data_IF_987755326158
#
_entry.id   IF_987755326158
#
_cell.length_a   1.000
_cell.length_b   1.000
_cell.length_c   1.000
_cell.angle_alpha   90.00
_cell.angle_beta   90.00
_cell.angle_gamma   90.00
#
_symmetry.space_group_name_H-M   'P 1'
#
loop_
_entity.id
_entity.type
_entity.pdbx_description
1 polymer ?
#
# COMPACT_ATOMS: atom_id res chain seq x y z
N UNK A 1 -1.21 28.29 33.93
CA UNK A 1 -1.34 27.57 33.28
C UNK A 1 -2.76 27.61 32.97
N UNK A 2 -2.62 28.01 31.16
CA UNK A 2 -3.44 28.69 30.06
C UNK A 2 -4.36 26.97 29.53
N UNK A 3 -4.46 26.06 30.19
CA UNK A 3 -5.08 25.16 29.60
C UNK A 3 -5.64 23.88 30.50
N UNK A 4 -5.68 24.78 31.85
CA UNK A 4 -6.22 23.53 33.18
C UNK A 4 -7.91 23.73 32.93
N UNK A 5 -8.31 22.32 33.26
CA UNK A 5 -9.42 21.78 33.26
C UNK A 5 -10.76 22.08 32.08
N UNK A 6 -9.93 22.18 30.83
CA UNK A 6 -11.12 22.02 29.49
C UNK A 6 -12.02 20.97 29.26
N UNK A 7 -13.42 20.65 30.07
CA UNK A 7 -14.47 19.57 29.95
C UNK A 7 -14.96 19.54 28.37
N UNK A 8 -14.86 18.72 27.41
CA UNK A 8 -14.95 17.92 26.61
C UNK A 8 -16.04 18.88 25.79
N UNK A 9 -16.98 19.43 26.25
CA UNK A 9 -17.82 19.99 25.93
C UNK A 9 -18.23 21.66 26.44
N UNK A 10 -18.18 22.19 25.19
CA UNK A 10 -17.97 23.26 25.58
C UNK A 10 -16.95 24.44 25.30
N UNK A 11 -15.52 24.00 25.01
CA UNK A 11 -14.58 24.46 25.07
C UNK A 11 -14.45 26.01 24.08
N UNK A 12 -14.05 27.41 24.76
CA UNK A 12 -14.23 28.38 24.29
C UNK A 12 -13.89 28.75 22.43
N UNK A 13 -14.51 29.44 21.51
CA UNK A 13 -14.02 29.32 20.43
C UNK A 13 -12.48 29.69 20.32
N UNK A 14 -12.42 30.83 21.48
CA UNK A 14 -11.07 31.47 21.50
C UNK A 14 -9.28 30.33 21.48
N UNK A 15 -10.23 29.33 22.45
CA UNK A 15 -9.22 28.15 22.51
C UNK A 15 -8.92 27.19 21.22
N UNK A 16 -10.24 27.02 20.87
CA UNK A 16 -10.37 26.07 19.48
C UNK A 16 -9.81 26.48 18.17
N UNK A 17 -10.00 28.06 17.94
CA UNK A 17 -9.34 28.61 16.94
C UNK A 17 -7.29 28.57 17.33
N UNK A 18 -7.36 28.72 18.18
CA UNK A 18 -5.92 28.89 18.51
C UNK A 18 -5.32 27.17 18.32
N UNK A 19 -5.82 26.29 18.93
CA UNK A 19 -5.81 25.20 18.42
C UNK A 19 -5.56 24.23 16.75
N UNK A 20 -6.49 25.31 16.09
CA UNK A 20 -6.21 25.28 14.94
C UNK A 20 -4.83 25.66 14.34
N UNK A 21 -4.74 27.12 14.20
CA UNK A 21 -3.91 27.84 14.03
C UNK A 21 -2.43 26.89 14.75
N UNK A 22 -2.47 26.56 15.87
CA UNK A 22 -1.64 25.12 16.63
C UNK A 22 -1.24 23.55 15.46
N UNK A 23 -2.40 23.58 15.39
CA UNK A 23 -2.19 21.91 14.41
C UNK A 23 -1.98 22.51 12.58
N UNK A 24 -2.16 22.99 12.36
CA UNK A 24 -2.21 23.98 10.73
C UNK A 24 0.02 24.33 10.92
N UNK A 25 -0.22 24.93 11.66
CA UNK A 25 1.08 25.79 11.24
C UNK A 25 2.36 24.59 11.86
N UNK A 26 1.72 23.73 13.16
CA UNK A 26 2.71 22.27 13.12
C UNK A 26 3.14 21.47 11.96
N UNK A 27 1.65 21.18 11.35
CA UNK A 27 1.49 19.87 10.37
C UNK A 27 2.17 20.18 9.54
N UNK A 28 2.11 21.64 8.44
CA UNK A 28 1.85 21.98 7.23
C UNK A 28 2.43 23.29 7.32
N UNK A 29 4.11 23.54 6.71
CA UNK A 29 4.44 24.77 7.01
C UNK A 29 4.21 26.22 6.11
N UNK A 30 4.04 27.32 6.78
CA UNK A 30 3.08 28.19 5.80
C UNK A 30 1.81 28.38 5.68
N UNK A 31 1.71 27.38 6.22
CA UNK A 31 0.10 27.55 6.47
C UNK A 31 -0.66 28.83 7.19
N UNK A 32 -1.89 28.94 7.19
CA UNK A 32 -2.52 30.13 6.90
C UNK A 32 -3.85 30.08 7.47
N UNK A 33 -4.64 30.94 7.93
CA UNK A 33 -6.46 30.91 7.69
C UNK A 33 -6.36 32.11 7.79
N UNK A 34 -7.63 32.90 7.21
CA UNK A 34 -8.04 34.21 6.40
C UNK A 34 -8.63 34.80 7.88
N UNK A 35 -8.21 35.99 7.92
CA UNK A 35 -8.55 36.69 9.40
C UNK A 35 -9.78 36.81 8.84
N UNK A 36 -10.82 37.11 7.95
CA UNK A 36 -12.25 37.04 8.19
C UNK A 36 -13.17 36.17 8.67
N UNK A 37 -12.50 34.99 8.31
CA UNK A 37 -12.90 33.73 8.75
C UNK A 37 -12.45 33.27 9.67
N UNK A 38 -11.46 33.60 10.74
CA UNK A 38 -11.23 33.60 11.91
C UNK A 38 -12.19 34.50 12.85
N UNK A 39 -12.01 35.60 12.31
CA UNK A 39 -13.61 36.27 12.50
C UNK A 39 -14.85 35.99 12.47
N UNK A 40 -15.38 35.08 11.43
CA UNK A 40 -16.78 34.62 10.97
C UNK A 40 -16.71 33.22 11.77
N UNK A 41 -15.82 32.93 12.56
CA UNK A 41 -15.95 31.68 13.56
C UNK A 41 -16.29 32.09 14.44
N UNK A 42 -16.37 33.59 14.88
CA UNK A 42 -16.68 34.33 16.38
C UNK A 42 -18.05 34.61 16.17
N UNK A 43 -18.49 34.96 15.08
CA UNK A 43 -19.79 35.32 14.55
C UNK A 43 -21.11 34.48 15.26
N UNK A 44 -20.73 33.41 15.51
CA UNK A 44 -22.34 32.90 15.93
C UNK A 44 -22.42 32.60 17.49
N UNK A 45 -21.50 33.13 18.16
CA UNK A 45 -22.17 33.75 20.22
C UNK A 45 -21.80 35.25 20.30
N UNK A 46 -21.51 36.35 19.25
CA UNK A 46 -22.04 37.43 19.93
C UNK A 46 -23.39 38.01 19.22
N UNK A 47 -23.33 38.42 20.52
CA UNK A 47 -24.87 39.59 21.06
C UNK A 47 -23.85 40.37 21.18
N UNK A 48 -22.51 40.63 21.68
CA UNK A 48 -21.87 42.00 22.48
C UNK A 48 -20.50 41.94 21.65
N UNK A 49 -19.74 41.03 20.63
CA UNK A 49 -18.43 41.60 20.41
C UNK A 49 -18.14 42.27 18.90
N UNK A 50 -19.29 41.96 18.07
CA UNK A 50 -19.02 42.79 16.79
C UNK A 50 -17.97 43.37 15.83
N UNK A 51 -17.76 44.61 17.12
CA UNK A 51 -16.53 45.30 16.67
C UNK A 51 -15.48 45.07 17.13
N UNK A 52 -14.87 43.95 17.81
CA UNK A 52 -13.44 43.72 18.78
C UNK A 52 -12.22 43.09 17.28
N UNK A 53 -11.42 43.49 17.38
CA UNK A 53 -10.34 42.78 16.85
C UNK A 53 -9.90 41.33 16.88
N UNK A 54 -9.65 40.58 15.95
CA UNK A 54 -9.26 39.49 15.81
C UNK A 54 -8.73 39.24 17.07
N UNK A 55 -7.39 40.14 17.41
CA UNK A 55 -6.37 40.27 18.46
C UNK A 55 -7.02 40.31 19.93
N UNK A 56 -7.82 41.65 19.80
CA UNK A 56 -8.39 41.29 21.44
C UNK A 56 -9.59 40.23 21.53
N UNK A 57 -9.63 39.81 20.62
CA UNK A 57 -10.48 38.37 20.67
C UNK A 57 -9.90 36.80 20.79
N UNK A 58 -8.59 37.15 20.42
CA UNK A 58 -6.97 35.71 21.04
C UNK A 58 -6.82 35.73 22.28
N UNK A 59 -7.12 37.11 22.64
CA UNK A 59 -6.20 37.31 24.02
C UNK A 59 -6.79 36.33 25.04
N UNK A 60 -6.06 35.56 25.16
CA UNK A 60 -4.61 35.71 25.61
C UNK A 60 -3.37 34.90 24.40
N UNK A 61 -3.84 34.24 23.52
CA UNK A 61 -3.16 33.56 22.98
C UNK A 61 -2.84 34.28 21.53
N UNK A 62 -3.00 35.76 21.63
CA UNK A 62 -2.89 36.84 20.20
C UNK A 62 -0.84 36.92 20.12
N UNK A 63 -0.66 37.05 21.50
CA UNK A 63 1.17 37.07 21.16
C UNK A 63 1.64 35.81 20.44
N UNK A 64 0.92 34.73 20.05
CA UNK A 64 1.46 33.35 19.48
C UNK A 64 1.00 33.70 18.03
N UNK A 65 0.13 34.38 17.94
CA UNK A 65 -0.16 34.24 16.41
C UNK A 65 0.36 35.65 15.63
N UNK A 66 0.89 35.57 14.31
CA UNK A 66 1.30 36.50 13.47
C UNK A 66 0.09 37.11 12.54
N UNK A 67 -0.58 37.92 12.41
CA UNK A 67 -1.53 38.67 11.09
C UNK A 67 -0.53 39.36 9.71
N UNK A 68 -0.67 39.27 8.80
CA UNK A 68 0.06 39.87 8.05
C UNK A 68 -0.64 39.63 6.24
N UNK A 69 -0.32 40.41 5.54
CA UNK A 69 -0.73 40.97 4.45
C UNK A 69 0.20 40.35 3.47
N UNK A 70 -0.01 39.79 2.08
CA UNK A 70 1.13 39.23 1.05
C UNK A 70 0.97 40.73 -0.18
N UNK A 71 -0.11 41.19 -0.08
CA UNK A 71 -0.11 42.50 -1.10
C UNK A 71 -1.21 43.30 -0.33
N UNK A 72 -1.39 44.61 -0.75
CA UNK A 72 -2.18 45.77 -0.47
C UNK A 72 -3.70 45.12 -0.66
N UNK A 73 -3.86 44.36 -1.74
CA UNK A 73 -5.03 43.98 -2.61
C UNK A 73 -5.50 42.39 -1.87
N UNK A 74 -4.19 41.76 -1.44
CA UNK A 74 -4.70 40.25 -0.89
C UNK A 74 -5.55 40.81 0.89
N UNK A 75 -6.40 39.40 1.01
CA UNK A 75 -7.05 39.11 2.13
C UNK A 75 -6.01 39.05 3.76
N UNK A 76 -6.02 40.03 4.54
CA UNK A 76 -5.37 39.07 5.43
C UNK A 76 -5.07 37.34 6.14
N UNK A 77 -3.76 37.68 6.77
CA UNK A 77 -3.84 36.25 7.12
C UNK A 77 -3.28 36.06 8.04
N UNK A 78 -3.12 34.49 9.02
CA UNK A 78 -3.61 34.52 10.21
C UNK A 78 -2.73 33.21 10.54
N UNK A 79 -1.65 32.97 11.48
CA UNK A 79 -0.53 31.87 11.83
C UNK A 79 -0.11 31.65 12.70
N UNK A 80 0.31 30.90 13.38
CA UNK A 80 1.36 30.87 14.48
C UNK A 80 2.50 31.75 14.49
N UNK A 81 3.02 32.20 15.28
CA UNK A 81 4.42 32.92 14.87
C UNK A 81 5.39 32.04 14.88
N UNK A 82 5.75 30.95 14.99
CA UNK A 82 6.70 29.84 14.62
C UNK A 82 6.33 28.87 14.84
N UNK A 83 6.44 27.40 13.86
CA UNK A 83 6.13 26.30 13.75
C UNK A 83 6.55 25.39 14.90
N UNK A 84 7.67 25.59 15.05
CA UNK A 84 8.10 24.92 17.08
C UNK A 84 7.08 25.57 17.84
N UNK A 85 6.95 26.93 18.04
CA UNK A 85 5.82 27.60 19.02
C UNK A 85 4.40 26.78 18.77
N UNK A 86 3.90 26.30 17.34
CA UNK A 86 2.94 26.02 17.07
C UNK A 86 2.88 24.31 17.65
N UNK A 87 3.95 23.80 17.23
CA UNK A 87 4.40 22.23 17.94
C UNK A 87 4.38 22.64 19.41
N UNK A 88 4.52 23.39 20.36
CA UNK A 88 4.76 23.37 21.96
C UNK A 88 3.30 23.49 21.82
N UNK A 89 2.78 24.45 21.23
CA UNK A 89 1.32 24.38 21.58
C UNK A 89 -0.01 23.37 21.89
N UNK A 90 0.91 22.02 20.41
CA UNK A 90 -0.19 20.74 20.10
C UNK A 90 0.12 20.12 21.12
N UNK A 91 1.39 19.97 21.90
CA UNK A 91 1.80 18.99 22.58
C UNK A 91 1.39 19.46 24.10
N UNK A 92 0.94 20.90 24.59
CA UNK A 92 0.70 21.61 25.85
C UNK A 92 -1.32 21.22 25.58
N UNK A 93 -1.73 21.12 24.70
CA UNK A 93 -2.99 21.32 24.55
C UNK A 93 -3.56 20.01 24.91
N UNK A 94 -2.65 18.96 24.56
CA UNK A 94 -2.90 17.28 24.23
C UNK A 94 -2.70 16.99 25.87
N UNK A 95 -1.67 17.43 26.66
CA UNK A 95 -1.70 17.07 28.00
C UNK A 95 -2.77 17.87 28.67
N UNK A 96 -3.56 18.98 28.47
CA UNK A 96 -5.02 19.24 28.39
C UNK A 96 -6.15 18.45 28.08
N UNK A 97 -5.77 17.33 27.39
CA UNK A 97 -7.32 16.55 26.97
C UNK A 97 -7.39 17.25 25.52
N UNK A 98 -7.05 18.12 25.02
CA UNK A 98 -7.02 18.22 23.47
C UNK A 98 -6.28 17.63 22.63
N UNK A 99 -7.03 16.57 22.16
CA UNK A 99 -6.40 15.77 21.24
C UNK A 99 -5.70 16.34 19.90
N UNK A 100 -5.08 15.84 19.12
CA UNK A 100 -4.79 15.80 18.00
C UNK A 100 -5.51 15.96 16.92
N UNK A 101 -5.95 14.38 17.03
CA UNK A 101 -7.15 13.63 16.51
C UNK A 101 -8.93 14.71 16.44
N UNK A 102 -8.61 15.07 17.51
CA UNK A 102 -9.99 15.67 18.38
C UNK A 102 -9.76 17.50 17.47
N UNK A 103 -8.95 18.01 17.78
CA UNK A 103 -8.46 19.34 17.06
C UNK A 103 -8.54 18.98 15.47
N UNK A 104 -8.18 17.87 14.68
CA UNK A 104 -8.37 18.26 13.52
C UNK A 104 -9.65 17.37 12.75
N UNK A 105 -10.34 16.63 13.65
CA UNK A 105 -11.79 16.46 12.99
C UNK A 105 -12.78 17.76 13.11
N UNK A 106 -12.08 18.71 14.82
CA UNK A 106 -12.96 20.26 14.36
C UNK A 106 -12.87 20.97 13.67
N UNK A 107 -11.67 20.85 13.29
CA UNK A 107 -10.97 21.68 11.56
C UNK A 107 -11.79 21.31 10.52
N UNK A 108 -12.09 20.05 10.62
CA UNK A 108 -13.02 19.64 9.39
C UNK A 108 -14.64 19.81 9.68
N UNK A 109 -14.96 20.07 10.66
CA UNK A 109 -16.68 20.40 10.64
C UNK A 109 -16.79 21.74 11.16
N UNK A 110 -16.33 21.99 12.09
CA UNK A 110 -16.97 23.41 12.83
C UNK A 110 -16.09 24.72 12.69
N UNK A 111 -14.94 24.59 11.76
CA UNK A 111 -14.26 25.92 11.17
C UNK A 111 -14.78 26.60 9.93
N UNK A 112 -15.43 25.64 9.16
CA UNK A 112 -15.71 26.24 8.15
C UNK A 112 -17.18 25.34 8.03
N UNK A 113 -18.33 25.68 8.67
CA UNK A 113 -19.87 25.42 8.60
C UNK A 113 -20.61 25.16 7.13
N UNK A 114 -20.65 26.38 6.15
CA UNK A 114 -20.81 26.58 4.86
C UNK A 114 -20.70 25.66 4.16
N UNK A 115 -19.12 26.32 3.72
CA UNK A 115 -18.81 25.63 2.46
C UNK A 115 -16.81 25.78 2.86
N UNK A 116 -16.06 24.55 2.87
CA UNK A 116 -14.86 24.42 3.13
C UNK A 116 -13.90 25.22 2.20
N UNK A 117 -13.33 25.94 2.41
CA UNK A 117 -12.21 27.13 1.09
C UNK A 117 -11.31 26.24 0.44
N UNK A 118 -11.49 26.07 -0.53
CA UNK A 118 -9.99 25.51 -1.98
C UNK A 118 -8.55 25.40 -1.33
N UNK A 119 -8.70 26.68 -0.69
CA UNK A 119 -6.75 26.86 -0.48
C UNK A 119 -7.06 25.72 0.90
N UNK A 120 -7.68 25.60 1.94
CA UNK A 120 -7.61 25.21 3.24
C UNK A 120 -7.62 23.67 3.00
N UNK A 121 -8.62 22.94 1.99
CA UNK A 121 -8.61 22.12 1.38
C UNK A 121 -6.91 21.39 1.12
N UNK A 122 -6.08 22.24 0.11
CA UNK A 122 -4.51 22.39 0.14
C UNK A 122 -4.03 21.38 1.44
N UNK A 123 -4.15 22.44 2.09
CA UNK A 123 -3.78 22.30 3.68
C UNK A 123 -3.90 21.16 4.05
N UNK A 124 -5.26 20.84 4.40
CA UNK A 124 -5.37 19.39 4.62
C UNK A 124 -5.22 18.24 4.38
N UNK A 125 -5.15 18.20 2.98
CA UNK A 125 -4.52 17.37 2.39
C UNK A 125 -3.23 16.84 2.49
N UNK A 126 -2.37 17.78 2.38
CA UNK A 126 -0.90 18.28 2.67
C UNK A 126 -1.13 17.28 4.20
N UNK A 127 -1.41 17.98 5.21
CA UNK A 127 -1.84 17.32 6.64
C UNK A 127 -2.18 16.08 6.95
N UNK A 128 -2.72 15.37 6.39
CA UNK A 128 -3.49 14.07 6.49
C UNK A 128 -2.64 12.94 5.16
N UNK A 129 -2.07 13.62 4.19
CA UNK A 129 -1.41 12.29 3.75
C UNK A 129 -0.22 12.74 3.01
N UNK A 130 0.42 13.79 2.95
CA UNK A 130 2.12 14.13 2.96
C UNK A 130 2.70 12.89 3.68
N UNK A 131 3.66 12.26 2.98
CA UNK A 131 4.30 11.59 3.63
C UNK A 131 5.96 11.97 3.18
N UNK A 132 6.66 12.01 4.22
CA UNK A 132 8.24 12.27 4.06
C UNK A 132 9.03 11.21 4.32
N UNK A 133 10.21 11.72 3.64
CA UNK A 133 11.37 10.45 3.27
C UNK A 133 12.08 10.09 4.48
N UNK A 134 11.74 8.78 4.72
CA UNK A 134 13.14 8.47 5.73
C UNK A 134 14.39 8.73 5.43
N UNK A 135 15.22 9.32 6.50
CA UNK A 135 16.83 9.51 6.68
C UNK A 135 17.07 8.34 7.07
N UNK A 136 17.81 6.74 6.58
CA UNK A 136 18.33 5.98 7.72
C UNK A 136 19.82 5.89 6.97
N UNK A 137 20.38 6.33 8.08
CA UNK A 137 21.77 6.34 7.82
C UNK A 137 22.49 4.91 8.83
N UNK A 138 22.64 4.37 7.30
CA UNK A 138 22.92 2.71 7.77
C UNK A 138 24.82 3.08 8.40
N UNK A 139 24.66 2.58 10.11
CA UNK A 139 25.90 2.99 10.79
C UNK A 139 26.93 2.00 10.52
N UNK A 140 26.86 1.22 9.20
CA UNK A 140 27.66 -0.10 8.79
C UNK A 140 28.55 -0.08 7.18
N UNK A 141 27.43 0.61 6.90
CA UNK A 141 27.83 0.73 5.60
C UNK A 141 27.38 2.19 4.71
N UNK A 142 28.30 2.60 4.23
CA UNK A 142 27.76 4.62 3.44
C UNK A 142 27.74 4.15 2.06
N UNK A 143 27.39 3.39 1.51
CA UNK A 143 26.68 2.88 0.47
C UNK A 143 25.54 2.95 -0.08
N UNK A 144 24.63 2.73 0.81
CA UNK A 144 22.93 2.42 0.47
C UNK A 144 22.61 2.80 1.47
N UNK A 145 22.31 4.48 1.13
CA UNK A 145 20.68 5.28 1.81
C UNK A 145 19.57 4.74 1.52
N UNK A 146 18.87 3.89 2.10
CA UNK A 146 17.20 3.60 1.76
C UNK A 146 16.42 4.79 1.50
N UNK A 147 16.25 5.23 0.85
CA UNK A 147 15.14 5.99 1.04
C UNK A 147 13.99 5.49 1.03
N UNK A 148 13.15 5.25 1.89
CA UNK A 148 12.02 4.70 2.17
C UNK A 148 10.99 5.67 2.97
N UNK A 149 9.65 6.10 1.96
CA UNK A 149 8.53 7.02 2.43
C UNK A 149 8.45 6.89 3.91
N UNK A 150 7.99 7.78 5.06
CA UNK A 150 7.73 6.82 5.85
C UNK A 150 5.94 6.55 4.99
N UNK A 151 5.37 5.88 6.44
CA UNK A 151 3.96 5.17 5.97
C UNK A 151 2.73 6.28 5.86
N UNK A 152 2.86 7.57 6.84
CA UNK A 152 2.02 8.20 7.00
C UNK A 152 2.23 9.11 7.12
N UNK A 153 1.53 10.24 6.82
CA UNK A 153 1.69 11.65 7.20
C UNK A 153 2.19 12.08 8.45
N UNK A 154 2.45 12.75 8.59
CA UNK A 154 2.99 13.48 10.23
C UNK A 154 2.31 13.60 11.62
N UNK A 155 1.08 14.29 10.88
CA UNK A 155 -0.11 14.17 11.77
C UNK A 155 -0.43 13.04 12.33
N UNK A 156 -0.87 11.85 11.28
CA UNK A 156 -1.36 10.64 11.02
C UNK A 156 -0.54 9.74 11.99
N UNK A 157 1.08 9.78 11.96
CA UNK A 157 1.89 9.10 12.72
C UNK A 157 1.59 9.55 14.45
N UNK A 158 1.54 11.04 14.10
CA UNK A 158 1.97 11.81 15.77
C UNK A 158 0.38 11.04 16.38
N UNK A 159 -0.62 10.93 15.99
CA UNK A 159 -2.02 10.32 17.09
C UNK A 159 -2.25 8.70 16.91
N UNK A 160 -1.13 7.87 15.78
CA UNK A 160 -0.98 6.80 16.37
C UNK A 160 -0.26 6.61 17.46
N UNK A 161 0.87 7.54 17.40
CA UNK A 161 1.98 7.41 18.51
C UNK A 161 1.11 8.23 20.33
N UNK A 162 0.81 8.78 19.89
CA UNK A 162 0.20 9.21 20.67
C UNK A 162 -1.30 8.97 21.43
N UNK A 163 -2.12 8.68 20.58
CA UNK A 163 -3.83 8.68 20.88
C UNK A 163 -4.25 7.36 20.84
N UNK A 164 -4.41 6.65 19.42
CA UNK A 164 -4.31 5.37 18.75
C UNK A 164 -4.33 5.26 17.49
N UNK A 165 -4.46 3.81 16.81
CA UNK A 165 -4.56 3.88 15.48
C UNK A 165 -6.39 4.31 14.94
N UNK A 166 -7.35 3.60 15.92
CA UNK A 166 -8.78 3.90 15.82
C UNK A 166 -8.84 5.12 15.59
N UNK A 167 -8.46 6.49 16.83
CA UNK A 167 -8.55 7.48 16.21
C UNK A 167 -7.55 8.10 15.11
N UNK A 168 -6.66 7.76 14.57
CA UNK A 168 -6.06 7.84 13.29
C UNK A 168 -7.03 7.85 12.25
N UNK A 169 -7.87 6.67 12.40
CA UNK A 169 -8.77 6.28 10.99
C UNK A 169 -9.74 7.05 11.18
N UNK A 170 -10.15 7.45 12.34
CA UNK A 170 -11.64 8.26 12.63
C UNK A 170 -11.13 9.90 11.78
N UNK A 171 -10.26 10.58 12.09
CA UNK A 171 -10.12 11.48 11.30
C UNK A 171 -9.59 11.49 9.61
N UNK A 172 -9.56 10.08 9.40
CA UNK A 172 -9.07 9.89 7.73
C UNK A 172 -10.99 9.58 7.35
N UNK A 173 -11.39 8.77 8.02
CA UNK A 173 -12.99 8.91 7.81
C UNK A 173 -13.64 9.86 7.53
N UNK A 174 -13.67 10.86 8.29
CA UNK A 174 -14.08 11.92 8.43
C UNK A 174 -13.88 12.72 7.17
N UNK A 175 -12.10 13.29 6.86
CA UNK A 175 -11.59 13.81 5.85
C UNK A 175 -12.48 12.92 4.75
N UNK A 176 -12.51 11.76 4.49
CA UNK A 176 -12.55 11.20 3.36
C UNK A 176 -14.58 10.86 2.63
N UNK A 177 -15.41 11.22 3.92
CA UNK A 177 -16.41 11.60 3.69
C UNK A 177 -16.78 12.84 3.67
N UNK A 178 -16.09 14.02 3.92
CA UNK A 178 -15.81 15.10 3.45
C UNK A 178 -16.10 15.93 2.50
N UNK A 179 -15.13 15.55 2.03
CA UNK A 179 -14.09 15.65 0.47
C UNK A 179 -14.29 14.36 -0.37
N UNK A 180 -15.61 14.30 -0.97
CA UNK A 180 -16.02 13.00 -1.66
C UNK A 180 -15.22 12.89 -3.31
N UNK A 181 -14.71 13.79 -3.63
CA UNK A 181 -13.80 13.81 -4.57
C UNK A 181 -12.28 13.49 -4.87
N UNK A 182 -11.91 13.56 -3.21
CA UNK A 182 -10.61 13.65 -3.11
C UNK A 182 -10.17 12.19 -3.02
N UNK A 183 -8.92 11.59 -3.82
CA UNK A 183 -9.22 10.04 -3.30
C UNK A 183 -8.11 9.49 -2.71
N UNK A 184 -6.94 10.44 -2.15
CA UNK A 184 -6.01 10.39 -1.45
C UNK A 184 -6.53 9.97 0.15
N UNK A 185 -7.69 10.98 0.69
CA UNK A 185 -8.06 10.56 1.99
C UNK A 185 -8.51 9.16 2.29
N UNK A 186 -9.46 8.61 1.31
CA UNK A 186 -9.72 6.86 1.20
C UNK A 186 -8.54 6.39 1.01
N UNK A 187 -7.60 6.39 0.60
CA UNK A 187 -6.62 6.01 0.25
C UNK A 187 -5.54 5.73 1.63
N UNK A 188 -5.51 6.87 2.07
CA UNK A 188 -4.84 6.75 3.79
C UNK A 188 -5.38 5.84 4.42
N UNK A 189 -6.92 6.38 4.55
CA UNK A 189 -7.09 5.15 5.18
C UNK A 189 -7.74 4.02 5.02
N UNK A 190 -7.49 3.24 3.59
CA UNK A 190 -7.07 1.84 3.57
C UNK A 190 -6.15 1.70 4.04
N UNK A 191 -5.02 2.31 4.10
CA UNK A 191 -3.68 2.01 4.64
C UNK A 191 -2.96 1.78 6.05
N UNK A 192 -4.07 2.71 6.83
CA UNK A 192 -4.46 2.41 8.48
C UNK A 192 -5.48 0.89 8.37
N UNK A 193 -6.62 0.64 7.79
CA UNK A 193 -6.90 -0.49 8.21
C UNK A 193 -6.06 -1.67 7.70
N UNK A 194 -5.32 -2.04 6.87
CA UNK A 194 -4.32 -2.97 6.35
C UNK A 194 -2.73 -3.08 7.19
N UNK A 195 -2.65 -1.95 7.40
CA UNK A 195 -1.02 -1.43 8.20
C UNK A 195 -1.19 -1.88 9.58
N UNK A 196 -2.12 -1.06 10.26
CA UNK A 196 -1.94 -1.20 11.69
C UNK A 196 -2.98 -1.99 12.29
N UNK A 197 -4.47 -1.56 11.91
CA UNK A 197 -5.63 -2.49 12.14
C UNK A 197 -6.28 -3.77 11.79
N UNK A 198 -5.45 -4.32 10.87
CA UNK A 198 -5.65 -5.54 10.75
C UNK A 198 -6.72 -6.40 10.37
N UNK A 199 -8.22 -5.09 9.89
CA UNK A 199 -9.20 -4.74 9.28
C UNK A 199 -9.12 -5.01 7.72
N UNK A 200 -8.82 -6.17 6.84
CA UNK A 200 -9.12 -6.60 5.59
C UNK A 200 -10.52 -5.84 5.17
N UNK A 201 -10.95 -5.85 5.42
CA UNK A 201 -12.70 -6.04 4.94
C UNK A 201 -12.72 -4.49 5.07
N UNK A 202 -12.50 -3.49 5.73
CA UNK A 202 -12.95 -2.01 5.40
C UNK A 202 -11.45 -1.64 4.92
N UNK A 203 -10.48 -2.16 4.76
CA UNK A 203 -9.75 -1.88 4.31
C UNK A 203 -9.56 -2.03 2.25
N UNK A 204 -10.23 -2.90 2.02
CA UNK A 204 -10.79 -3.14 0.42
C UNK A 204 -11.97 -2.09 0.22
N UNK A 205 -12.95 -1.96 0.96
CA UNK A 205 -14.22 -1.11 0.51
C UNK A 205 -13.44 0.48 0.73
N UNK A 206 -12.67 0.85 1.57
CA UNK A 206 -11.76 2.38 1.40
C UNK A 206 -10.99 2.21 -0.08
N UNK A 207 -9.93 1.20 -0.23
CA UNK A 207 -9.72 1.53 -1.40
C UNK A 207 -9.97 1.84 -2.77
N UNK A 208 -11.15 0.55 -2.76
CA UNK A 208 -12.26 0.75 -3.74
C UNK A 208 -12.86 2.02 -4.07
N UNK A 209 -13.20 2.56 -2.67
CA UNK A 209 -13.84 4.03 -2.65
C UNK A 209 -12.35 5.19 -3.40
N UNK A 210 -11.66 5.31 -2.94
CA UNK A 210 -10.23 5.88 -3.37
C UNK A 210 -10.35 5.68 -4.86
N UNK A 211 -10.37 4.19 -5.50
CA UNK A 211 -9.83 4.49 -6.92
C UNK A 211 -11.30 4.53 -7.91
N UNK A 212 -12.80 4.73 -7.26
CA UNK A 212 -14.03 4.89 -7.96
C UNK A 212 -14.03 6.47 -8.24
N UNK A 213 -12.88 7.46 -7.32
CA UNK A 213 -12.95 8.70 -7.10
C UNK A 213 -11.47 8.99 -8.27
N UNK A 214 -10.70 8.52 -8.68
CA UNK A 214 -10.00 8.06 -9.44
C UNK A 214 -9.48 7.02 -9.96
N UNK A 215 -10.30 6.81 -10.97
CA UNK A 215 -9.98 5.33 -11.87
C UNK A 215 -9.15 5.21 -12.81
N UNK A 216 -8.15 6.13 -13.39
CA UNK A 216 -7.09 6.21 -14.19
C UNK A 216 -5.90 6.43 -13.68
N UNK A 217 -5.88 6.58 -11.82
CA UNK A 217 -4.46 6.83 -11.13
C UNK A 217 -3.99 5.93 -10.57
N UNK A 218 -3.15 5.04 -11.69
CA UNK A 218 -1.93 4.13 -10.99
C UNK A 218 -1.72 3.64 -9.66
N UNK A 219 -1.34 4.93 -8.82
CA UNK A 219 -0.78 4.81 -7.41
C UNK A 219 -2.21 4.95 -7.01
N UNK A 220 -3.24 5.21 -7.46
CA UNK A 220 -4.38 4.75 -6.43
C UNK A 220 -4.85 3.17 -6.35
N UNK A 221 -4.98 2.89 -7.71
CA UNK A 221 -5.33 1.48 -7.98
C UNK A 221 -4.13 0.30 -7.07
N UNK A 222 -3.25 0.65 -7.25
CA UNK A 222 -1.95 0.06 -6.20
C UNK A 222 -2.04 -0.33 -4.87
N UNK A 223 -3.34 0.56 -4.37
CA UNK A 223 -3.72 0.69 -2.42
C UNK A 223 -4.49 -0.66 -2.58
N UNK A 224 -5.63 -1.49 -3.57
CA UNK A 224 -5.96 -2.23 -4.00
C UNK A 224 -5.52 -3.80 -3.78
N UNK A 225 -4.43 -3.79 -4.23
CA UNK A 225 -3.28 -4.42 -4.54
C UNK A 225 -2.26 -5.06 -3.33
N UNK A 226 -2.03 -3.60 -2.91
CA UNK A 226 -1.64 -3.89 -1.64
C UNK A 226 -2.18 -4.46 -0.48
N UNK A 227 -3.78 -3.96 -0.34
CA UNK A 227 -4.81 -4.63 0.73
C UNK A 227 -4.47 -5.98 0.94
N UNK A 228 -4.62 -6.53 -0.93
CA UNK A 228 -4.85 -7.81 -0.77
C UNK A 228 -3.63 -8.96 -0.79
N UNK A 229 -2.69 -8.10 -1.11
CA UNK A 229 -1.47 -9.16 -0.60
C UNK A 229 -0.99 -8.67 1.16
N UNK A 230 -0.85 -8.06 1.47
CA UNK A 230 -1.22 -7.98 3.16
C UNK A 230 -2.27 -8.83 3.40
N UNK A 231 -3.65 -8.59 3.26
CA UNK A 231 -4.21 -10.00 3.77
C UNK A 231 -3.96 -11.48 3.35
N UNK A 232 -3.58 -11.60 2.52
CA UNK A 232 -2.53 -12.97 1.52
C UNK A 232 -1.54 -13.21 2.62
N UNK A 233 -0.74 -12.44 3.24
CA UNK A 233 0.41 -12.38 3.62
C UNK A 233 -0.19 -12.73 5.15
N UNK A 234 -1.46 -12.66 5.53
CA UNK A 234 -1.46 -12.57 7.16
C UNK A 234 -2.10 -13.61 7.54
N UNK A 235 -2.66 -14.69 6.24
CA UNK A 235 -3.18 -15.71 6.64
C UNK A 235 -2.10 -16.95 6.69
N UNK A 236 -2.49 -17.70 7.51
CA UNK A 236 -1.30 -18.90 7.96
C UNK A 236 -2.27 -20.22 7.62
N UNK A 237 -1.59 -21.18 6.81
CA UNK A 237 -2.34 -22.23 5.91
C UNK A 237 -2.73 -23.15 6.90
N UNK A 238 -4.26 -23.65 6.92
CA UNK A 238 -4.82 -24.71 7.52
C UNK A 238 -5.84 -25.86 6.34
N UNK A 239 -6.23 -26.73 6.43
CA UNK A 239 -7.28 -27.52 5.33
C UNK A 239 -8.02 -26.76 4.87
N UNK A 240 -8.61 -25.77 6.04
CA UNK A 240 -9.79 -25.30 5.57
C UNK A 240 -9.82 -23.91 4.76
N UNK A 241 -8.44 -23.35 4.45
CA UNK A 241 -8.54 -22.14 4.40
C UNK A 241 -7.95 -21.60 2.59
N UNK A 242 -7.27 -23.11 1.86
CA UNK A 242 -6.65 -23.33 0.94
C UNK A 242 -7.36 -22.38 -0.24
N UNK A 243 -8.99 -22.63 -0.23
CA UNK A 243 -9.91 -21.83 -1.30
C UNK A 243 -9.51 -20.28 -0.87
N UNK A 244 -10.00 -19.89 0.20
CA UNK A 244 -10.37 -18.35 0.74
C UNK A 244 -8.61 -17.73 0.25
N UNK A 245 -7.27 -18.51 0.37
CA UNK A 245 -6.16 -18.12 0.32
C UNK A 245 -6.09 -18.23 -1.45
N UNK A 246 -6.59 -19.02 -2.48
CA UNK A 246 -6.50 -18.79 -3.65
C UNK A 246 -7.37 -17.73 -3.89
N UNK A 247 -8.54 -17.39 -3.34
CA UNK A 247 -9.91 -16.25 -3.37
C UNK A 247 -8.85 -14.27 -3.38
N UNK A 248 -7.91 -14.78 -2.55
CA UNK A 248 -7.26 -13.92 -2.35
C UNK A 248 -6.22 -13.48 -3.35
N UNK A 249 -5.01 -14.40 -3.69
CA UNK A 249 -4.03 -14.33 -4.81
C UNK A 249 -4.68 -14.08 -5.84
N UNK A 250 -5.97 -14.29 -6.35
CA UNK A 250 -6.59 -14.07 -7.22
C UNK A 250 -7.11 -12.52 -7.49
N UNK A 251 -7.48 -12.49 -6.82
CA UNK A 251 -7.49 -10.53 -6.63
C UNK A 251 -6.31 -9.88 -6.24
N UNK A 252 -5.53 -10.30 -5.79
CA UNK A 252 -4.30 -9.46 -5.46
C UNK A 252 -3.61 -9.49 -7.05
N UNK A 253 -3.67 -10.50 -7.52
CA UNK A 253 -3.10 -10.35 -9.32
C UNK A 253 -4.27 -9.50 -10.04
N UNK A 254 -4.93 -9.54 -10.45
CA UNK A 254 -6.44 -8.71 -10.51
C UNK A 254 -5.88 -7.55 -10.36
N UNK A 255 -5.78 -6.77 -9.01
CA UNK A 255 -5.84 -5.27 -8.51
C UNK A 255 -4.32 -4.97 -9.17
N UNK A 256 -3.01 -5.87 -8.99
CA UNK A 256 -1.85 -5.48 -9.50
C UNK A 256 -2.09 -5.33 -11.23
N UNK A 257 -2.51 -6.27 -11.69
CA UNK A 257 -2.51 -6.12 -13.51
C UNK A 257 -3.00 -5.01 -13.56
N UNK A 258 -4.32 -4.50 -13.21
CA UNK A 258 -4.58 -3.81 -13.63
C UNK A 258 -4.32 -2.15 -13.01
N UNK A 259 -3.38 -1.77 -11.75
CA UNK A 259 -2.63 -0.57 -11.80
C UNK A 259 -1.42 -0.26 -12.67
N UNK A 260 -1.12 -2.18 -13.51
CA UNK A 260 0.12 -2.02 -14.46
C UNK A 260 -0.15 -1.40 -15.54
N UNK A 261 -1.28 -1.90 -15.74
CA UNK A 261 -1.82 -1.72 -17.27
C UNK A 261 -2.70 0.39 -17.17
N UNK A 262 -2.94 0.60 -15.81
CA UNK A 262 -2.75 1.88 -15.66
C UNK A 262 -1.77 2.93 -15.77
N UNK A 263 -0.79 2.70 -15.80
CA UNK A 263 0.67 3.22 -15.23
C UNK A 263 1.32 3.14 -16.71
N UNK A 264 0.60 2.01 -17.51
CA UNK A 264 1.15 1.99 -19.28
C UNK A 264 0.84 3.19 -19.77
N UNK A 265 -0.64 3.06 -19.75
CA UNK A 265 -1.35 4.15 -20.37
C UNK A 265 -1.36 5.93 -20.20
N UNK A 266 -0.11 6.23 -18.72
CA UNK A 266 0.08 7.09 -18.67
C UNK A 266 1.18 6.95 -19.13
N UNK A 267 1.90 6.64 -19.99
CA UNK A 267 2.92 6.86 -20.58
C UNK A 267 2.54 7.50 -22.01
N UNK A 268 1.59 6.34 -22.43
CA UNK A 268 1.44 6.78 -24.13
C UNK A 268 0.31 8.07 -24.18
N UNK A 269 -0.46 8.43 -23.52
CA UNK A 269 -0.88 9.87 -23.56
C UNK A 269 -0.45 11.12 -23.39
N UNK A 270 0.64 10.81 -23.23
CA UNK A 270 1.51 12.70 -22.62
C UNK A 270 2.29 12.54 -23.54
N UNK A 271 1.66 14.04 -24.23
CA UNK A 271 2.05 15.35 -24.74
C UNK A 271 3.90 15.92 -24.28
N UNK A 272 4.63 16.21 -25.16
CA UNK A 272 6.18 16.16 -24.87
C UNK A 272 6.31 17.61 -24.34
N UNK A 273 5.85 18.11 -23.26
CA UNK A 273 6.23 18.93 -21.83
C UNK A 273 5.37 18.42 -20.70
N UNK A 274 6.77 18.09 -19.84
CA UNK A 274 6.60 18.28 -18.74
C UNK A 274 8.12 18.38 -17.79
N UNK A 275 8.61 18.52 -17.32
CA UNK A 275 9.95 18.94 -16.49
C UNK A 275 10.61 18.19 -15.71
N UNK A 276 11.94 17.84 -16.15
CA UNK A 276 12.32 16.31 -15.68
C UNK A 276 12.16 16.04 -14.29
N UNK A 277 11.04 16.66 -13.62
CA UNK A 277 10.67 16.15 -12.22
C UNK A 277 9.69 15.14 -12.05
N UNK A 278 9.09 14.81 -13.47
CA UNK A 278 8.01 13.58 -13.41
C UNK A 278 8.94 12.08 -13.56
N UNK A 279 10.46 11.67 -13.73
CA UNK A 279 10.97 10.78 -14.05
C UNK A 279 10.73 9.84 -12.85
N UNK A 280 10.65 10.40 -11.54
CA UNK A 280 10.00 9.04 -10.41
C UNK A 280 8.98 8.68 -11.20
N UNK A 281 9.14 7.53 -11.47
CA UNK A 281 8.73 6.26 -12.31
C UNK A 281 7.55 6.13 -10.96
N UNK A 282 6.11 5.15 -10.96
CA UNK A 282 5.37 4.32 -9.79
C UNK A 282 6.65 3.45 -10.11
N UNK A 283 7.85 3.21 -9.47
CA UNK A 283 8.92 2.25 -9.04
C UNK A 283 8.32 1.98 -7.59
N UNK A 284 7.51 2.79 -7.34
CA UNK A 284 6.66 1.75 -6.42
C UNK A 284 5.86 0.57 -6.76
N UNK A 285 4.93 1.00 -7.39
CA UNK A 285 4.13 0.32 -8.04
C UNK A 285 5.03 -1.04 -8.89
N UNK A 286 5.73 -0.70 -9.41
CA UNK A 286 6.55 -1.37 -9.80
C UNK A 286 7.79 -2.24 -8.57
N UNK A 287 8.30 -1.59 -7.79
CA UNK A 287 9.00 -2.00 -6.68
C UNK A 287 8.25 -2.71 -5.72
N UNK A 288 7.01 -2.27 -5.82
CA UNK A 288 6.01 -3.17 -4.50
C UNK A 288 5.67 -4.97 -4.86
N UNK A 289 5.38 -4.56 -6.65
CA UNK A 289 5.20 -5.94 -7.45
C UNK A 289 6.91 -6.49 -7.59
N UNK A 290 8.18 -5.95 -7.23
CA UNK A 290 9.16 -6.11 -7.01
C UNK A 290 9.84 -7.10 -5.92
N UNK A 291 9.07 -6.56 -4.87
CA UNK A 291 9.41 -6.55 -3.68
C UNK A 291 8.85 -7.79 -2.89
N UNK A 292 8.07 -8.78 -3.84
CA UNK A 292 7.47 -10.15 -3.87
C UNK A 292 8.05 -11.12 -4.52
N UNK A 293 9.58 -11.72 -4.45
CA UNK A 293 10.23 -12.56 -5.10
C UNK A 293 10.32 -14.20 -4.33
N UNK A 294 9.18 -13.66 -3.54
CA UNK A 294 9.25 -15.03 -2.45
C UNK A 294 7.77 -15.96 -2.97
N UNK A 295 8.01 -16.91 -3.66
CA UNK A 295 7.07 -18.18 -4.05
C UNK A 295 5.82 -18.04 -2.51
N UNK A 296 4.59 -17.97 -2.91
CA UNK A 296 3.50 -18.15 -2.07
C UNK A 296 2.82 -19.50 -1.74
N UNK A 297 2.94 -20.13 -2.78
CA UNK A 297 2.29 -21.28 -2.99
C UNK A 297 3.36 -22.28 -4.10
N UNK A 298 3.15 -23.65 -3.68
CA UNK A 298 4.00 -24.55 -4.73
C UNK A 298 3.02 -25.35 -5.36
N UNK A 299 3.51 -26.00 -6.73
CA UNK A 299 2.64 -27.38 -6.61
C UNK A 299 3.49 -28.67 -6.13
N UNK A 300 2.74 -29.07 -6.02
CA UNK A 300 3.50 -30.54 -4.57
C UNK A 300 2.37 -32.12 -5.80
N UNK A 301 2.40 -32.78 -4.74
CA UNK A 301 1.98 -34.16 -5.47
C UNK A 301 0.50 -34.77 -5.43
N UNK A 302 -0.10 -33.75 -4.49
CA UNK A 302 -1.71 -34.07 -4.05
C UNK A 302 -2.82 -34.28 -5.28
N UNK A 303 -3.10 -34.33 -5.12
CA UNK A 303 -4.82 -34.22 -6.49
C UNK A 303 -5.56 -32.45 -5.79
N UNK A 304 -6.13 -32.63 -6.68
CA UNK A 304 -7.09 -31.48 -6.75
C UNK A 304 -6.80 -29.90 -5.86
N UNK A 305 -7.25 -29.40 -4.94
CA UNK A 305 -6.47 -28.32 -4.14
C UNK A 305 -5.27 -28.71 -2.95
N UNK A 306 -5.53 -30.19 -2.78
CA UNK A 306 -4.37 -30.94 -2.01
C UNK A 306 -3.10 -30.85 -3.19
N UNK A 307 -2.80 -30.70 -4.02
CA UNK A 307 -2.08 -30.07 -4.81
C UNK A 307 -1.09 -28.95 -4.56
N UNK A 308 -1.75 -27.77 -4.11
CA UNK A 308 -1.27 -26.71 -3.76
C UNK A 308 -0.45 -26.42 -2.33
N UNK A 309 0.86 -26.83 -2.26
CA UNK A 309 1.67 -26.27 -1.13
C UNK A 309 1.59 -25.35 -0.86
N UNK A 310 1.33 -24.06 0.59
CA UNK A 310 1.69 -23.32 0.84
C UNK A 310 3.21 -23.32 1.08
N UNK A 311 3.56 -21.86 0.91
CA UNK A 311 5.85 -21.46 1.35
C UNK A 311 5.82 -21.55 3.16
N UNK A 312 4.69 -21.66 4.36
CA UNK A 312 4.95 -22.26 5.36
C UNK A 312 5.38 -23.72 5.77
N UNK A 313 4.73 -24.70 4.94
CA UNK A 313 4.35 -26.14 5.01
C UNK A 313 6.34 -26.35 5.09
N UNK A 314 6.01 -25.88 3.76
CA UNK A 314 8.54 -26.28 3.44
C UNK A 314 9.16 -25.52 4.16
N UNK A 315 8.62 -24.11 4.87
CA UNK A 315 9.72 -23.57 5.81
C UNK A 315 9.31 -24.71 7.22
N UNK A 316 8.31 -24.93 7.22
CA UNK A 316 8.50 -26.00 8.72
C UNK A 316 9.19 -27.51 8.77
N UNK A 317 9.40 -27.62 7.65
CA UNK A 317 9.80 -28.82 6.99
C UNK A 317 11.37 -28.77 6.96
N UNK A 318 11.77 -27.67 6.26
CA UNK A 318 13.23 -27.13 6.39
C UNK A 318 13.82 -26.57 7.76
N UNK A 319 13.16 -25.93 8.91
CA UNK A 319 13.51 -25.61 9.73
C UNK A 319 13.25 -26.51 11.00
N UNK A 320 12.62 -27.81 11.01
CA UNK A 320 12.88 -28.63 11.73
C UNK A 320 13.20 -29.23 12.35
N UNK A 321 14.67 -29.28 11.62
CA UNK A 321 15.85 -29.32 11.60
C UNK A 321 16.83 -28.96 12.06
N UNK A 322 16.58 -27.44 12.02
CA UNK A 322 17.60 -26.35 12.63
C UNK A 322 17.18 -26.31 13.76
N UNK A 323 16.94 -26.25 14.89
CA UNK A 323 16.55 -25.88 16.14
C UNK A 323 17.88 -24.34 16.65
N UNK A 324 17.64 -23.20 15.45
CA UNK A 324 18.86 -21.87 16.13
C UNK A 324 18.88 -21.61 14.65
N UNK A 325 17.97 -21.48 13.26
CA UNK A 325 17.63 -20.65 12.06
C UNK A 325 17.05 -19.64 12.37
N UNK A 326 17.18 -18.57 12.33
CA UNK A 326 15.98 -17.69 12.12
C UNK A 326 15.62 -17.50 10.48
N UNK A 327 14.71 -17.32 10.55
CA UNK A 327 13.81 -17.25 9.00
C UNK A 327 14.74 -16.65 8.35
N UNK A 328 15.39 -16.76 7.79
CA UNK A 328 16.53 -16.09 6.63
C UNK A 328 16.06 -16.28 5.04
N UNK A 329 16.04 -15.10 4.73
CA UNK A 329 14.90 -15.36 3.20
C UNK A 329 16.05 -15.63 2.04
N UNK A 330 17.49 -16.13 2.77
CA UNK A 330 18.78 -16.16 1.33
C UNK A 330 18.70 -17.29 1.05
N UNK A 331 16.90 -18.47 1.90
CA UNK A 331 17.06 -19.45 1.55
C UNK A 331 16.47 -20.16 0.07
N UNK A 332 15.40 -19.33 -0.18
CA UNK A 332 14.87 -18.99 -1.50
C UNK A 332 15.61 -18.66 -2.83
N UNK A 333 16.78 -17.28 -2.31
CA UNK A 333 16.89 -17.00 -3.41
C UNK A 333 18.41 -17.58 -4.06
N UNK A 334 18.99 -18.78 -2.82
CA UNK A 334 20.16 -19.62 -3.70
C UNK A 334 19.01 -21.28 -3.57
N UNK A 335 17.91 -21.20 -3.69
CA UNK A 335 17.20 -22.52 -3.62
C UNK A 335 18.21 -23.40 -2.81
N UNK A 336 18.44 -23.09 -1.48
CA UNK A 336 18.87 -24.37 -0.82
C UNK A 336 17.61 -24.99 -0.44
N UNK A 337 16.74 -24.22 0.05
CA UNK A 337 15.65 -25.08 0.51
C UNK A 337 15.42 -26.76 -0.15
N UNK A 338 15.46 -26.39 -1.79
CA UNK A 338 15.27 -27.10 -2.23
C UNK A 338 16.53 -28.88 -2.09
N UNK A 339 17.14 -27.97 -1.58
CA UNK A 339 18.35 -29.59 -1.15
C UNK A 339 17.49 -30.61 -0.13
N UNK A 340 16.59 -30.22 0.18
CA UNK A 340 16.52 -30.85 1.33
C UNK A 340 14.94 -31.80 0.85
N UNK A 341 15.80 -33.82 1.21
CA UNK A 341 14.67 -34.44 0.24
C UNK A 341 13.40 -34.51 0.82
N UNK A 342 12.94 -33.92 1.93
CA UNK A 342 11.72 -33.76 2.82
C UNK A 342 10.55 -32.46 2.33
N UNK A 343 11.60 -31.68 1.75
CA UNK A 343 11.17 -30.74 1.03
C UNK A 343 10.81 -31.09 -0.47
N UNK A 344 11.55 -31.73 -1.14
CA UNK A 344 11.26 -32.53 -2.66
C UNK A 344 10.13 -33.62 -2.56
N UNK A 345 9.97 -34.40 -1.12
CA UNK A 345 9.25 -35.55 -1.02
C UNK A 345 7.65 -34.58 -1.44
N UNK A 346 7.30 -33.51 -0.71
CA UNK A 346 5.99 -32.68 -1.25
C UNK A 346 5.73 -32.21 -2.31
N UNK A 347 6.56 -31.95 -3.01
CA UNK A 347 6.84 -30.91 -4.44
C UNK A 347 6.73 -31.88 -5.68
N UNK A 348 6.03 -31.81 -6.54
CA UNK A 348 6.02 -32.29 -7.95
C UNK A 348 7.13 -31.27 -9.10
N UNK A 349 7.82 -32.34 -9.54
CA UNK A 349 9.01 -32.04 -10.75
C UNK A 349 7.66 -31.67 -11.41
N UNK A 350 7.87 -30.12 -12.29
CA UNK A 350 7.10 -30.21 -13.44
C UNK A 350 8.15 -30.14 -14.99
N UNK A 351 8.08 -31.18 -15.76
CA UNK A 351 8.82 -30.93 -17.12
C UNK A 351 8.55 -30.03 -17.89
N UNK A 352 9.95 -29.62 -18.39
CA UNK A 352 9.97 -28.42 -19.47
C UNK A 352 11.38 -28.20 -20.24
N UNK A 353 11.12 -27.44 -21.38
CA UNK A 353 12.22 -27.13 -21.73
C UNK A 353 13.03 -25.54 -21.88
N UNK A 354 14.14 -25.64 -21.85
CA UNK A 354 14.40 -23.79 -21.76
C UNK A 354 15.18 -23.79 -23.31
N UNK A 355 14.88 -22.90 -23.56
CA UNK A 355 14.80 -22.37 -24.92
C UNK A 355 15.01 -20.68 -25.67
N UNK A 356 15.98 -20.25 -26.25
CA UNK A 356 15.98 -18.39 -25.94
C UNK A 356 15.98 -17.55 -24.71
N UNK A 357 17.16 -18.28 -23.67
CA UNK A 357 16.89 -17.90 -22.54
C UNK A 357 15.88 -17.63 -21.56
N UNK A 358 14.85 -18.59 -22.04
CA UNK A 358 13.66 -18.74 -21.58
C UNK A 358 13.46 -20.60 -21.14
N UNK A 359 12.32 -20.00 -20.10
CA UNK A 359 11.89 -21.94 -19.35
C UNK A 359 10.45 -22.06 -19.66
N UNK A 360 10.14 -23.06 -20.30
CA UNK A 360 8.99 -23.44 -20.68
C UNK A 360 8.08 -24.89 -19.80
N UNK A 361 7.54 -24.29 -18.91
CA UNK A 361 6.98 -25.36 -18.31
C UNK A 361 5.89 -26.53 -19.53
N UNK A 362 5.84 -27.69 -19.33
CA UNK A 362 5.08 -28.66 -20.22
C UNK A 362 4.16 -29.39 -19.13
N UNK A 363 2.55 -28.35 -19.72
CA UNK A 363 1.84 -29.19 -18.63
C UNK A 363 0.72 -29.71 -20.20
N UNK A 364 0.58 -30.88 -20.46
CA UNK A 364 -0.11 -31.47 -21.22
C UNK A 364 0.21 -30.72 -22.89
N UNK A 365 -0.70 -30.67 -23.37
CA UNK A 365 -0.16 -29.96 -24.61
C UNK A 365 0.54 -28.76 -25.08
N UNK A 366 0.03 -28.09 -23.90
CA UNK A 366 0.72 -27.16 -23.77
C UNK A 366 2.40 -26.30 -23.06
N UNK A 367 2.78 -25.82 -24.05
CA UNK A 367 3.86 -24.63 -23.00
C UNK A 367 3.82 -23.43 -22.38
N UNK A 368 4.07 -23.27 -21.05
CA UNK A 368 3.53 -22.10 -20.69
C UNK A 368 5.17 -21.30 -20.18
N UNK A 369 5.45 -20.36 -21.00
CA UNK A 369 6.45 -19.35 -20.26
C UNK A 369 6.85 -19.32 -18.77
N UNK A 370 7.77 -19.17 -18.13
CA UNK A 370 7.99 -19.08 -16.78
C UNK A 370 8.65 -18.41 -16.70
N UNK A 371 8.89 -17.53 -15.36
CA UNK A 371 9.84 -17.14 -14.42
C UNK A 371 11.05 -17.74 -14.39
N UNK A 372 11.80 -17.23 -14.61
CA UNK A 372 13.30 -18.35 -13.35
C UNK A 372 14.04 -17.78 -12.40
N UNK A 373 13.85 -18.14 -10.99
CA UNK A 373 14.55 -18.18 -9.78
C UNK A 373 15.94 -17.72 -9.85
N UNK A 374 16.58 -18.61 -10.76
CA UNK A 374 17.95 -18.84 -10.99
C UNK A 374 18.51 -18.61 -12.86
N UNK A 375 18.69 -17.39 -13.10
CA UNK A 375 18.39 -17.57 -15.03
C UNK A 375 19.73 -18.02 -15.20
N UNK A 376 20.83 -18.38 -14.69
CA UNK A 376 21.72 -18.39 -14.82
C UNK A 376 21.95 -20.28 -15.35
N UNK A 377 20.57 -20.66 -14.96
CA UNK A 377 20.08 -22.08 -15.44
C UNK A 377 19.59 -22.42 -17.08
N UNK A 378 19.71 -20.59 -17.61
CA UNK A 378 18.92 -20.70 -19.02
C UNK A 378 20.03 -20.93 -20.35
N UNK A 379 21.22 -20.09 -20.43
CA UNK A 379 22.14 -20.20 -21.13
C UNK A 379 22.25 -21.24 -22.13
N UNK A 380 21.87 -22.80 -21.75
CA UNK A 380 21.76 -23.52 -22.99
C UNK A 380 20.37 -24.37 -23.02
N UNK A 381 19.78 -24.40 -24.18
CA UNK A 381 18.89 -25.42 -24.61
C UNK A 381 18.82 -26.60 -24.23
N UNK A 382 17.91 -27.20 -23.36
CA UNK A 382 17.78 -28.63 -23.06
C UNK A 382 16.49 -28.80 -22.09
N UNK A 383 15.99 -30.06 -22.12
CA UNK A 383 15.01 -30.56 -21.63
C UNK A 383 15.50 -30.58 -20.03
N UNK A 384 14.39 -30.03 -19.47
CA UNK A 384 14.69 -29.92 -17.82
C UNK A 384 13.24 -30.45 -17.15
N UNK A 385 13.06 -30.57 -15.83
CA UNK A 385 12.58 -30.44 -14.99
C UNK A 385 12.95 -29.14 -13.67
N UNK A 386 11.87 -28.88 -13.04
CA UNK A 386 11.41 -28.00 -11.94
C UNK A 386 10.59 -28.06 -11.04
N UNK A 387 10.54 -27.23 -10.09
CA UNK A 387 9.54 -27.26 -9.35
C UNK A 387 9.14 -25.62 -9.44
N UNK A 388 7.54 -26.06 -9.51
CA UNK A 388 6.50 -24.58 -10.14
C UNK A 388 6.40 -24.00 -8.53
N UNK A 389 6.55 -22.82 -8.25
CA UNK A 389 6.22 -21.92 -7.46
C UNK A 389 5.69 -20.64 -7.76
N UNK A 390 5.05 -19.82 -7.09
CA UNK A 390 3.53 -19.15 -7.62
C UNK A 390 4.00 -17.79 -6.73
N UNK A 391 4.12 -16.56 -7.59
CA UNK A 391 4.43 -15.30 -6.79
C UNK A 391 2.99 -14.64 -7.04
N UNK A 392 3.09 -13.37 -6.52
CA UNK A 392 2.32 -12.39 -7.51
C UNK A 392 2.10 -11.98 -8.87
N UNK A 393 3.08 -12.02 -9.47
CA UNK A 393 3.69 -12.02 -11.07
C UNK A 393 3.33 -12.95 -11.44
N UNK A 394 3.49 -14.45 -11.19
CA UNK A 394 3.02 -15.71 -11.86
C UNK A 394 3.99 -16.46 -11.53
N UNK A 395 3.79 -17.72 -12.27
CA UNK A 395 4.52 -18.89 -12.63
C UNK A 395 6.20 -18.71 -12.16
N UNK A 396 6.79 -18.90 -11.52
CA UNK A 396 8.32 -19.20 -11.47
C UNK A 396 9.22 -20.68 -11.03
N UNK A 397 10.18 -20.92 -11.95
CA UNK A 397 10.33 -22.31 -11.78
C UNK A 397 12.09 -22.19 -10.42
N UNK A 398 11.88 -23.10 -9.86
CA UNK A 398 12.67 -23.36 -8.72
C UNK A 398 13.42 -24.69 -9.42
N UNK A 399 15.25 -24.50 -8.78
CA UNK A 399 15.37 -26.19 -8.28
C UNK A 399 15.68 -26.79 -9.97
N UNK A 400 15.63 -25.57 -11.26
CA UNK A 400 16.25 -26.26 -12.60
C UNK A 400 17.25 -27.13 -12.69
N UNK A 401 16.99 -28.51 -13.15
CA UNK A 401 18.19 -29.36 -13.50
C UNK A 401 17.77 -29.97 -14.68
N UNK A 402 18.41 -30.72 -15.40
CA UNK A 402 18.82 -31.11 -16.51
C UNK A 402 17.70 -32.34 -16.23
N UNK A 403 16.86 -32.83 -17.68
CA UNK A 403 16.71 -34.08 -17.79
C UNK A 403 17.64 -35.34 -18.38
N UNK A 404 18.53 -35.81 -17.78
CA UNK A 404 19.26 -36.98 -18.02
C UNK A 404 18.31 -37.97 -18.62
N UNK A 405 18.86 -38.23 -20.27
CA UNK A 405 17.91 -39.41 -20.67
C UNK A 405 18.51 -40.81 -19.77
N UNK A 406 17.28 -41.45 -19.43
CA UNK A 406 17.92 -43.00 -19.48
C UNK A 406 18.89 -42.98 -20.29
N UNK A 407 19.57 -44.30 -20.13
CA UNK A 407 20.86 -44.70 -21.22
C UNK A 407 19.76 -45.97 -21.34
N UNK A 408 19.13 -45.88 -22.81
CA UNK A 408 18.81 -47.08 -23.28
C UNK A 408 20.28 -47.77 -23.98
N UNK A 409 20.23 -49.38 -24.36
CA UNK A 409 21.52 -49.99 -24.40
C UNK A 409 22.08 -50.06 -26.01
N UNK A 410 22.05 -48.41 -26.97
CA UNK A 410 22.61 -48.28 -27.86
C UNK A 410 22.80 -46.70 -27.56
N UNK A 411 24.43 -46.42 -27.75
CA UNK A 411 24.89 -45.14 -27.33
C UNK A 411 24.15 -44.20 -29.02
N UNK A 412 23.38 -43.69 -28.89
CA UNK A 412 22.58 -43.18 -29.71
C UNK A 412 21.60 -41.77 -28.81
N UNK A 413 21.77 -40.73 -28.99
CA UNK A 413 20.95 -40.15 -27.96
C UNK A 413 19.73 -39.63 -29.10
N UNK A 414 18.40 -40.39 -28.93
CA UNK A 414 17.63 -40.10 -29.15
C UNK A 414 16.53 -39.02 -28.52
N UNK A 415 16.12 -37.86 -29.28
CA UNK A 415 15.11 -36.80 -28.81
C UNK A 415 13.34 -37.92 -29.16
N UNK A 416 13.85 -38.70 -27.89
CA UNK A 416 12.19 -39.53 -27.55
C UNK A 416 11.58 -38.44 -27.76
N UNK A 417 10.40 -39.07 -28.12
CA UNK A 417 8.52 -38.26 -28.16
C UNK A 417 8.50 -38.39 -26.52
N UNK A 418 7.68 -37.29 -26.36
CA UNK A 418 7.08 -36.99 -24.93
C UNK A 418 6.32 -38.30 -24.38
N UNK A 419 6.98 -38.65 -23.12
CA UNK A 419 6.95 -39.90 -22.20
C UNK A 419 5.48 -39.40 -21.81
N UNK A 420 4.52 -39.68 -22.06
CA UNK A 420 3.04 -40.08 -21.49
C UNK A 420 3.14 -40.14 -20.04
N UNK A 421 4.05 -39.88 -19.04
CA UNK A 421 3.54 -39.99 -18.01
C UNK A 421 3.87 -39.18 -16.71
N UNK A 422 3.25 -38.00 -17.58
CA UNK A 422 2.57 -36.58 -16.54
C UNK A 422 1.28 -36.93 -17.04
N UNK A 423 0.37 -37.69 -15.72
CA UNK A 423 -1.04 -37.72 -15.15
C UNK A 423 -1.69 -36.30 -15.76
N UNK A 424 -1.74 -36.05 -17.29
CA UNK A 424 -1.95 -34.47 -17.77
C UNK A 424 -4.00 -34.58 -17.01
N UNK A 425 -4.51 -35.99 -17.28
CA UNK A 425 -5.87 -35.70 -17.93
C UNK A 425 -6.46 -34.91 -16.61
N UNK A 426 -6.07 -34.82 -15.49
CA UNK A 426 -6.18 -34.03 -14.49
C UNK A 426 -6.10 -32.36 -14.22
N UNK A 427 -4.72 -31.73 -14.98
CA UNK A 427 -4.83 -30.60 -15.04
C UNK A 427 -5.92 -29.93 -16.58
N UNK A 428 -6.23 -30.51 -17.19
CA UNK A 428 -7.09 -29.48 -18.02
C UNK A 428 -8.33 -29.64 -18.34
N UNK A 429 -8.89 -30.22 -17.35
CA UNK A 429 -10.54 -30.84 -17.33
C UNK A 429 -11.14 -30.35 -17.16
N UNK A 430 -10.91 -28.55 -16.22
CA UNK A 430 -11.47 -27.32 -16.28
C UNK A 430 -11.55 -26.52 -17.78
N UNK A 431 -12.58 -27.06 -18.70
CA UNK A 431 -13.44 -26.10 -19.67
C UNK A 431 -14.04 -24.67 -18.65
N UNK A 432 -12.72 -23.56 -19.37
CA UNK A 432 -13.78 -22.07 -18.64
C UNK A 432 -14.79 -22.49 -19.56
N UNK A 433 -15.99 -21.84 -18.87
CA UNK A 433 -17.23 -21.85 -19.08
C UNK A 433 -16.95 -19.96 -19.75
N UNK A 434 -16.70 -19.88 -20.95
CA UNK A 434 -16.97 -18.80 -21.25
C UNK A 434 -18.50 -18.44 -21.36
N UNK A 435 -19.10 -17.68 -20.18
CA UNK A 435 -20.33 -16.93 -20.06
C UNK A 435 -20.11 -15.32 -21.18
N UNK A 436 -20.20 -15.72 -22.01
CA UNK A 436 -19.92 -14.23 -23.22
C UNK A 436 -21.63 -13.63 -22.53
N UNK A 437 -20.79 -12.78 -22.32
CA UNK A 437 -22.16 -11.63 -22.46
C UNK A 437 -22.27 -11.44 -23.79
N UNK A 438 -23.38 -11.91 -24.02
CA UNK A 438 -23.94 -11.18 -25.58
C UNK A 438 -24.37 -9.79 -25.86
N UNK A 439 -23.69 -8.95 -26.58
CA UNK A 439 -24.56 -7.88 -27.57
C UNK A 439 -24.71 -6.47 -26.79
N UNK A 440 -23.67 -5.87 -26.57
CA UNK A 440 -24.33 -4.18 -26.41
C UNK A 440 -25.23 -3.78 -28.17
N UNK A 441 -26.28 -4.10 -28.22
CA UNK A 441 -27.10 -3.07 -28.84
C UNK A 441 -26.70 -1.32 -28.83
N UNK A 442 -26.30 -1.05 -29.68
CA UNK A 442 -26.09 0.00 -29.72
C UNK A 442 -27.66 1.17 -30.34
N UNK A 443 -28.12 1.55 -29.49
CA UNK A 443 -29.16 2.76 -30.27
C UNK A 443 -29.19 3.78 -30.83
N UNK A 444 -29.34 4.44 -32.33
CA UNK A 444 -29.51 5.59 -33.01
C UNK A 444 -29.46 6.58 -31.66
#
# INVERSE_FOLDING_TARGET
MVFSEVRRANRPLKNQLAAFLSLLSAYVPDSYLLESQCLDFFKHDDSIHGHLSLEDRMQPFSHLIITYQQDKTSERRVRMAHPMIAQCCTELMAEAGVTRSDTARNLLTRFCRAEFPPYLLGFVKYMLTKREMKTEENPIDNTEIKEDRERFSRLILDIQDTEDSVESASVLKLASNKFEQNPFFPQALARVYYLELKDYSKAEIWAKKAKERDSHNSHIADTLGQVHKNHLKSKKESSDNQTEILQLAKKAIEAFKDEERLAENDIEGGTKVRTKVSRVFNTRGQLGYLQVPSPLFFIGKGRGLSRIVHREVLERLFLGQNKGAKRDLSNWNHEKIFLNPMVQEHLLRVEGVVRNYSVFAAIGDNEIEVDANLRNSLWRPRQVSFYLGFTIRGPVAFGIRTKTAEKGPSGRLKLGPWGRETDSSDWTTVKPEVNGLHEVHTYR
#
